data_IF_002122858905
#
_entry.id   IF_002122858905
#
_cell.length_a   1.000
_cell.length_b   1.000
_cell.length_c   1.000
_cell.angle_alpha   90.00
_cell.angle_beta   90.00
_cell.angle_gamma   90.00
#
_symmetry.space_group_name_H-M   'P 1'
#
loop_
_entity.id
_entity.type
_entity.pdbx_description
1 polymer ?
#
# COMPACT_ATOMS: atom_id res chain seq x y z
N UNK A 1 -3.84 -24.04 2.32
CA UNK A 1 -3.24 -22.66 2.75
C UNK A 1 -2.67 -21.84 1.23
N UNK A 2 -2.56 -22.63 -0.25
CA UNK A 2 -2.12 -21.64 -1.58
C UNK A 2 -3.51 -21.53 -1.48
N UNK A 3 -4.81 -21.92 -1.70
CA UNK A 3 -6.31 -21.18 -2.17
C UNK A 3 -6.60 -19.84 -1.35
N UNK A 4 -5.91 -19.35 -0.15
CA UNK A 4 -6.30 -18.40 0.57
C UNK A 4 -5.18 -17.43 0.67
N UNK A 5 -4.05 -18.23 -0.16
CA UNK A 5 -3.06 -16.89 -0.80
C UNK A 5 -3.30 -16.13 -1.51
N UNK A 6 -3.89 -16.95 -2.87
CA UNK A 6 -4.28 -16.29 -4.04
C UNK A 6 -5.39 -15.47 -4.05
N UNK A 7 -6.36 -15.71 -3.32
CA UNK A 7 -7.65 -14.90 -2.80
C UNK A 7 -6.77 -13.58 -2.00
N UNK A 8 -6.11 -13.97 -1.15
CA UNK A 8 -5.85 -12.62 -0.27
C UNK A 8 -4.48 -11.94 -1.54
N UNK A 9 -4.51 -12.24 -2.64
CA UNK A 9 -3.37 -11.54 -3.25
C UNK A 9 -4.20 -10.97 -4.41
N UNK A 10 -5.31 -11.81 -4.71
CA UNK A 10 -6.53 -11.32 -5.82
C UNK A 10 -7.30 -9.87 -5.19
N UNK A 11 -7.55 -10.38 -3.78
CA UNK A 11 -8.50 -9.47 -3.35
C UNK A 11 -7.36 -8.26 -3.01
N UNK A 12 -6.05 -8.40 -2.17
CA UNK A 12 -5.30 -7.01 -2.12
C UNK A 12 -5.07 -6.43 -3.67
N UNK A 13 -4.89 -7.06 -5.01
CA UNK A 13 -4.87 -6.12 -5.96
C UNK A 13 -6.27 -5.62 -6.47
N UNK A 14 -7.45 -6.40 -6.29
CA UNK A 14 -8.27 -5.44 -6.44
C UNK A 14 -8.92 -4.57 -5.06
N UNK A 15 -7.51 -4.66 -4.22
CA UNK A 15 -8.17 -2.91 -2.87
C UNK A 15 -7.10 -2.18 -3.33
N UNK A 16 -5.94 -2.72 -4.51
CA UNK A 16 -4.86 -1.66 -4.70
C UNK A 16 -5.09 -0.45 -4.81
N UNK A 17 -5.89 0.13 -5.38
CA UNK A 17 -6.37 1.45 -5.76
C UNK A 17 -7.04 2.46 -4.94
N UNK A 18 -7.81 1.90 -3.83
CA UNK A 18 -8.17 2.10 -2.57
C UNK A 18 -7.48 2.74 -1.49
N UNK A 19 -6.11 1.29 -1.31
CA UNK A 19 -4.96 1.94 -0.40
C UNK A 19 -4.59 2.96 -0.88
N UNK A 20 -3.85 3.34 -2.00
CA UNK A 20 -3.62 4.50 -3.03
C UNK A 20 -4.19 5.38 -2.67
N UNK A 21 -5.44 5.56 -2.55
CA UNK A 21 -6.46 6.71 -2.29
C UNK A 21 -6.30 6.76 -0.84
N UNK A 22 -6.34 5.93 -0.52
CA UNK A 22 -6.46 6.55 1.35
C UNK A 22 -4.99 6.94 1.95
N UNK A 23 -3.83 6.39 0.98
CA UNK A 23 -2.49 6.66 1.58
C UNK A 23 -2.33 8.32 1.07
N UNK A 24 -2.81 8.76 -0.15
CA UNK A 24 -2.79 9.98 -0.51
C UNK A 24 -3.81 10.90 0.36
N UNK A 25 -4.62 10.37 0.82
CA UNK A 25 -5.71 11.17 1.59
C UNK A 25 -5.15 11.19 3.23
N UNK A 26 -4.61 10.34 3.75
CA UNK A 26 -3.36 10.52 4.71
C UNK A 26 -2.33 11.44 4.50
N UNK A 27 -1.41 11.43 3.52
CA UNK A 27 -0.22 12.33 3.51
C UNK A 27 -0.96 13.35 3.19
N UNK A 28 -2.31 13.79 2.86
CA UNK A 28 -3.04 15.48 2.44
C UNK A 28 -3.25 15.63 3.67
N UNK A 29 -3.78 15.13 4.97
CA UNK A 29 -4.48 15.11 6.04
C UNK A 29 -3.80 16.48 6.61
N UNK A 30 -4.61 17.76 6.46
CA UNK A 30 -3.86 19.16 6.59
C UNK A 30 -4.62 20.18 5.33
N UNK A 31 -4.87 19.57 3.79
CA UNK A 31 -4.78 20.24 2.85
C UNK A 31 -6.14 19.91 1.72
N UNK A 32 -6.73 20.58 1.95
CA UNK A 32 -7.75 20.79 0.39
C UNK A 32 -8.94 19.55 -0.25
N UNK A 33 -8.96 18.70 0.28
CA UNK A 33 -9.76 17.48 0.08
C UNK A 33 -10.61 16.53 1.05
N UNK A 34 -11.69 16.96 1.00
CA UNK A 34 -12.56 16.62 2.51
C UNK A 34 -13.13 15.17 1.62
N UNK A 35 -13.28 14.97 0.58
CA UNK A 35 -13.81 13.46 -0.25
C UNK A 35 -13.11 12.62 -1.10
N UNK A 36 -13.26 11.88 -0.69
CA UNK A 36 -12.67 10.28 -1.07
C UNK A 36 -12.72 10.15 -2.59
N UNK A 37 -14.14 10.56 -3.07
CA UNK A 37 -14.39 10.54 -4.33
C UNK A 37 -14.01 11.26 -5.33
N UNK A 38 -13.33 12.47 -4.66
CA UNK A 38 -12.26 13.85 -5.32
C UNK A 38 -10.94 13.27 -5.46
N UNK A 39 -10.24 12.53 -4.49
CA UNK A 39 -9.12 12.18 -4.40
C UNK A 39 -9.11 11.00 -5.54
N UNK A 40 -10.09 10.03 -5.50
CA UNK A 40 -10.33 9.26 -6.29
C UNK A 40 -9.86 9.64 -7.86
N UNK A 41 -11.05 10.59 -8.13
CA UNK A 41 -10.76 11.50 -9.42
C UNK A 41 -9.64 11.75 -9.83
N UNK A 42 -9.29 12.75 -8.86
CA UNK A 42 -7.89 13.46 -9.24
C UNK A 42 -6.83 12.23 -9.52
N UNK A 43 -6.74 11.49 -8.64
CA UNK A 43 -5.58 10.29 -8.69
C UNK A 43 -5.78 10.05 -9.96
N UNK A 44 -7.28 9.68 -10.65
CA UNK A 44 -7.36 8.91 -11.92
C UNK A 44 -7.39 9.43 -13.04
N UNK A 45 -7.25 10.73 -12.67
CA UNK A 45 -6.85 12.09 -13.99
C UNK A 45 -5.45 12.21 -14.03
N UNK A 46 -4.73 12.48 -12.92
CA UNK A 46 -3.25 12.21 -12.71
C UNK A 46 -2.54 11.27 -13.36
N UNK A 47 -3.32 10.11 -13.26
CA UNK A 47 -2.95 8.74 -13.69
C UNK A 47 -3.05 8.93 -15.13
N UNK A 48 -3.66 9.85 -15.75
CA UNK A 48 -3.93 9.65 -17.28
C UNK A 48 -4.71 8.28 -17.67
N UNK A 49 -5.80 7.99 -16.99
CA UNK A 49 -6.83 6.85 -16.72
C UNK A 49 -6.28 5.67 -16.98
N UNK A 50 -5.07 5.30 -16.64
CA UNK A 50 -4.05 3.62 -16.86
C UNK A 50 -4.30 3.48 -15.89
N UNK A 51 -5.03 2.49 -15.71
CA UNK A 51 -4.45 1.46 -14.64
C UNK A 51 -2.69 0.61 -14.31
N UNK A 52 -2.28 0.67 -15.09
CA UNK A 52 -0.72 0.22 -15.23
C UNK A 52 0.15 1.46 -14.88
N UNK A 53 -0.10 3.09 -14.73
CA UNK A 53 0.12 3.71 -14.13
C UNK A 53 0.10 4.11 -13.33
N UNK A 54 -1.15 3.63 -12.20
CA UNK A 54 -1.79 3.42 -11.12
C UNK A 54 -0.81 2.64 -9.95
N UNK A 55 -0.54 1.46 -10.71
CA UNK A 55 0.18 0.66 -10.22
C UNK A 55 2.03 0.96 -10.93
N UNK A 56 2.19 1.77 -11.36
CA UNK A 56 3.42 2.73 -11.60
C UNK A 56 4.14 3.19 -10.19
N UNK A 57 5.01 2.27 -9.31
CA UNK A 57 5.25 2.48 -8.25
C UNK A 57 4.51 2.02 -6.95
N UNK A 58 4.07 0.70 -7.04
CA UNK A 58 3.47 0.06 -6.64
C UNK A 58 4.63 -1.45 -5.93
N UNK A 59 5.56 -1.82 -6.75
CA UNK A 59 6.39 -2.57 -6.96
C UNK A 59 7.66 -1.66 -5.95
N UNK A 60 8.10 -0.87 -6.05
CA UNK A 60 8.73 0.40 -4.90
C UNK A 60 7.86 0.57 -3.56
N UNK A 61 7.06 0.72 -3.74
CA UNK A 61 6.25 0.48 -2.29
C UNK A 61 6.29 -0.84 -1.72
N UNK A 62 6.03 -1.53 -2.30
CA UNK A 62 5.79 -3.21 -2.11
C UNK A 62 7.31 -3.37 -0.80
N UNK A 63 8.54 -3.45 -2.05
CA UNK A 63 9.57 -3.64 -1.31
C UNK A 63 10.46 -2.72 -0.86
N UNK A 64 10.03 -1.41 -0.44
CA UNK A 64 9.76 -0.60 1.08
C UNK A 64 9.71 -1.50 1.67
N UNK A 65 8.14 -1.27 1.76
CA UNK A 65 7.31 -2.22 3.21
C UNK A 65 7.99 -3.58 2.98
N UNK A 66 8.39 -4.25 2.38
CA UNK A 66 8.75 -5.35 2.93
C UNK A 66 10.30 -5.63 3.34
N UNK A 67 11.24 -4.55 2.73
CA UNK A 67 12.72 -4.03 3.75
C UNK A 67 12.27 -3.72 5.45
N UNK A 68 10.89 -3.37 5.52
CA UNK A 68 10.83 -2.39 6.41
C UNK A 68 10.58 -3.39 7.58
N UNK A 69 9.24 -4.24 6.83
CA UNK A 69 8.70 -5.39 7.90
C UNK A 69 9.69 -6.64 8.03
N UNK A 70 10.58 -6.69 7.32
CA UNK A 70 12.12 -8.24 7.60
C UNK A 70 12.98 -7.57 8.27
N UNK A 71 13.39 -5.76 8.37
CA UNK A 71 14.01 -5.62 9.37
C UNK A 71 13.41 -5.32 10.76
N UNK A 72 11.95 -5.00 10.98
CA UNK A 72 11.17 -5.17 12.10
C UNK A 72 11.42 -6.59 12.49
N UNK A 73 11.06 -7.32 11.86
CA UNK A 73 10.80 -8.95 12.46
C UNK A 73 12.13 -9.29 12.70
N UNK A 74 13.26 -9.61 12.34
CA UNK A 74 14.46 -9.73 12.40
C UNK A 74 15.09 -8.82 13.60
N UNK A 75 14.72 -7.76 13.57
CA UNK A 75 14.63 -7.20 14.98
C UNK A 75 14.14 -7.83 16.12
N UNK A 76 12.87 -7.76 15.61
CA UNK A 76 11.75 -8.59 17.45
C UNK A 76 12.80 -9.84 17.44
N UNK A 77 12.77 -11.23 16.72
CA UNK A 77 13.39 -11.92 16.89
C UNK A 77 14.90 -11.98 17.24
N UNK A 78 16.02 -11.04 17.08
CA UNK A 78 17.12 -10.66 17.59
C UNK A 78 16.92 -10.25 19.00
N UNK A 79 16.02 -9.65 19.61
CA UNK A 79 15.51 -9.21 20.73
C UNK A 79 14.97 -10.06 21.70
N UNK A 80 13.83 -11.10 21.05
CA UNK A 80 13.56 -12.47 21.90
C UNK A 80 14.55 -13.32 21.88
N UNK A 81 15.13 -13.52 21.17
CA UNK A 81 16.43 -14.75 21.52
C UNK A 81 17.39 -14.06 22.18
N UNK A 82 17.33 -12.56 22.75
CA UNK A 82 18.38 -12.12 23.97
C UNK A 82 17.92 -12.47 25.30
N UNK A 83 16.46 -12.65 25.27
CA UNK A 83 15.70 -12.39 26.68
C UNK A 83 15.46 -13.47 27.02
N UNK A 84 15.79 -14.94 26.05
CA UNK A 84 15.78 -16.44 26.22
C UNK A 84 17.27 -16.48 26.78
#
# INVERSE_FOLDING_TARGET
>A
MFLGAILGACISTLFFPINVVKTKMQAEMGTKYDNFFKILKVVWIERNYSLKEVYRGAQLNFIRSLLAWGITNATFEYMRRWYT
#
